data_IF_136475910702
#
_entry.id   IF_136475910702
#
_cell.length_a   1.000
_cell.length_b   1.000
_cell.length_c   1.000
_cell.angle_alpha   90.00
_cell.angle_beta   90.00
_cell.angle_gamma   90.00
#
_symmetry.space_group_name_H-M   'P 1'
#
loop_
_entity.id
_entity.type
_entity.pdbx_description
1 polymer ?
#
# COMPACT_ATOMS: atom_id res chain seq x y z
N UNK A 1 11.28 5.51 20.64
CA UNK A 1 11.97 4.91 20.60
C UNK A 1 11.96 3.29 20.29
N UNK A 2 13.02 2.99 18.86
CA UNK A 2 12.37 2.21 18.18
C UNK A 2 11.80 0.79 18.96
N UNK A 3 11.06 -0.07 18.92
CA UNK A 3 10.93 -1.09 19.03
C UNK A 3 12.08 -2.35 19.47
N UNK A 4 12.29 -2.55 20.59
CA UNK A 4 13.35 -3.71 20.79
C UNK A 4 13.66 -4.77 19.57
N UNK A 5 12.05 -4.86 19.06
CA UNK A 5 12.18 -5.96 18.09
C UNK A 5 11.64 -5.57 16.87
N UNK A 6 11.74 -4.82 16.12
CA UNK A 6 11.94 -3.90 14.75
C UNK A 6 12.25 -4.46 13.50
N UNK A 7 11.53 -5.76 13.40
CA UNK A 7 11.49 -6.82 11.80
C UNK A 7 12.40 -5.92 10.62
N UNK A 8 12.16 -4.78 10.28
CA UNK A 8 12.67 -3.95 9.29
C UNK A 8 13.83 -3.89 9.49
N UNK A 9 14.03 -3.04 10.58
CA UNK A 9 15.47 -2.63 10.96
C UNK A 9 16.57 -3.85 10.89
N UNK A 10 15.86 -4.84 10.91
CA UNK A 10 17.17 -6.52 11.60
C UNK A 10 17.11 -6.56 9.77
N UNK A 11 15.90 -7.05 9.19
CA UNK A 11 16.20 -7.34 7.68
C UNK A 11 16.92 -6.60 6.39
N UNK A 12 16.46 -5.01 6.83
CA UNK A 12 17.48 -3.98 6.09
C UNK A 12 18.93 -3.86 6.63
N UNK A 13 19.49 -4.82 7.85
CA UNK A 13 20.79 -4.64 8.10
C UNK A 13 21.43 -3.22 8.87
N UNK A 14 20.16 -2.88 9.30
CA UNK A 14 20.51 -0.84 8.89
C UNK A 14 21.19 -0.46 10.30
N UNK A 15 22.72 -0.22 9.98
CA UNK A 15 23.12 -0.27 11.43
C UNK A 15 23.15 0.87 12.28
N UNK A 16 22.95 0.84 14.29
CA UNK A 16 22.44 1.53 14.67
C UNK A 16 23.00 3.07 14.55
N UNK A 17 23.94 3.41 14.22
CA UNK A 17 24.62 4.63 14.17
C UNK A 17 24.59 5.29 13.17
N UNK A 18 23.45 4.73 11.85
CA UNK A 18 23.71 5.27 10.87
C UNK A 18 22.78 6.70 10.31
N UNK A 19 22.76 7.53 9.49
CA UNK A 19 21.98 8.14 9.22
C UNK A 19 20.27 7.77 9.14
N UNK A 20 20.21 6.55 8.66
CA UNK A 20 18.94 6.02 8.26
C UNK A 20 18.53 5.92 9.40
N UNK A 21 19.22 5.19 10.23
CA UNK A 21 18.68 4.73 11.61
C UNK A 21 18.19 5.88 12.87
N UNK A 22 18.90 7.15 12.46
CA UNK A 22 18.37 8.47 12.75
C UNK A 22 17.27 9.06 12.52
N UNK A 23 16.94 8.78 11.06
CA UNK A 23 15.69 9.18 10.22
C UNK A 23 14.68 8.41 10.82
N UNK A 24 14.82 6.80 10.96
CA UNK A 24 13.85 5.93 11.31
C UNK A 24 13.14 6.44 12.90
N UNK A 25 14.14 6.91 13.41
CA UNK A 25 14.24 7.01 15.18
C UNK A 25 13.20 8.68 15.29
N UNK A 26 13.62 9.34 14.21
CA UNK A 26 12.44 10.97 13.71
C UNK A 26 11.44 10.02 13.31
N UNK A 27 11.32 9.16 12.36
CA UNK A 27 9.70 8.73 12.17
C UNK A 27 9.45 7.55 12.99
N UNK A 28 9.33 7.25 14.19
CA UNK A 28 9.43 6.32 15.01
C UNK A 28 8.00 5.54 15.31
N UNK A 29 6.68 6.70 15.22
CA UNK A 29 5.34 6.47 14.91
C UNK A 29 5.16 5.69 13.46
N UNK A 30 5.81 5.79 11.89
CA UNK A 30 5.38 5.12 11.57
C UNK A 30 6.15 3.70 11.22
N UNK A 31 7.67 3.43 11.73
CA UNK A 31 7.91 2.37 12.45
C UNK A 31 7.35 1.21 13.18
N UNK A 32 6.65 2.12 14.41
CA UNK A 32 5.95 1.43 15.57
C UNK A 32 5.18 0.78 14.78
N UNK A 33 4.15 1.38 14.59
CA UNK A 33 2.80 0.92 14.01
C UNK A 33 2.37 0.06 12.06
N UNK A 34 4.10 0.15 11.78
CA UNK A 34 4.12 -0.83 10.80
C UNK A 34 4.46 -2.00 11.60
N UNK A 35 5.53 -2.35 12.36
CA UNK A 35 5.36 -3.17 13.00
C UNK A 35 4.26 -3.65 14.13
N UNK A 36 3.58 -3.01 14.78
CA UNK A 36 2.12 -3.50 15.25
C UNK A 36 1.06 -4.24 14.28
N UNK A 37 1.07 -3.25 12.98
CA UNK A 37 0.59 -4.12 12.02
C UNK A 37 0.94 -5.77 11.65
N UNK A 38 2.41 -5.74 11.81
CA UNK A 38 2.52 -7.15 11.60
C UNK A 38 1.99 -7.82 12.92
N UNK A 39 2.54 -7.60 13.89
CA UNK A 39 2.22 -8.48 15.32
C UNK A 39 0.52 -8.73 15.38
N UNK A 40 -0.48 -7.84 14.65
CA UNK A 40 -1.63 -8.17 14.61
C UNK A 40 -1.82 -9.34 13.32
N UNK A 41 -1.41 -9.05 12.72
CA UNK A 41 -1.51 -9.96 11.45
C UNK A 41 -0.74 -11.43 11.35
N UNK A 42 0.07 -11.29 12.46
CA UNK A 42 0.75 -12.56 13.13
C UNK A 42 1.28 -13.26 14.39
N UNK A 43 -0.30 -12.80 14.73
CA UNK A 43 -0.69 -12.63 16.31
C UNK A 43 -0.90 -14.42 16.56
N UNK A 44 -1.13 -15.39 17.31
CA UNK A 44 -1.78 -16.64 17.39
C UNK A 44 -2.92 -16.86 17.67
N UNK A 45 -3.54 -15.58 17.94
CA UNK A 45 -4.74 -15.78 18.70
C UNK A 45 -5.52 -14.70 17.49
N UNK A 46 -5.75 -14.68 15.97
CA UNK A 46 -5.79 -14.44 14.75
C UNK A 46 -7.29 -14.57 15.19
N UNK A 47 -7.89 -13.07 14.80
CA UNK A 47 -9.41 -13.67 14.39
C UNK A 47 -10.03 -13.92 12.93
N UNK A 48 -10.86 -15.29 13.23
CA UNK A 48 -11.54 -16.13 12.65
C UNK A 48 -10.73 -17.16 12.07
N UNK A 49 -11.77 -18.08 10.95
CA UNK A 49 -10.84 -19.18 10.50
C UNK A 49 -9.57 -19.19 9.86
N UNK A 50 -9.02 -18.09 9.45
CA UNK A 50 -7.58 -18.16 8.95
C UNK A 50 -6.41 -17.99 9.93
N UNK A 51 -5.72 -19.29 10.30
CA UNK A 51 -5.17 -19.75 11.06
C UNK A 51 -4.05 -19.27 10.99
N UNK A 52 -2.78 -19.11 11.59
CA UNK A 52 -1.42 -18.25 11.42
C UNK A 52 -0.41 -19.14 10.49
N UNK A 53 -0.32 -20.56 10.15
CA UNK A 53 0.33 -21.31 9.53
C UNK A 53 -0.05 -21.24 8.15
N UNK A 54 -1.41 -20.54 7.71
CA UNK A 54 -1.94 -20.03 6.32
C UNK A 54 -1.41 -18.56 6.19
N UNK A 55 -1.41 -17.88 7.23
CA UNK A 55 -1.33 -16.35 7.35
C UNK A 55 0.41 -16.71 6.49
N UNK A 56 1.30 -17.36 7.41
CA UNK A 56 2.56 -17.58 7.41
C UNK A 56 3.02 -17.93 5.94
N UNK A 57 2.22 -18.63 5.25
CA UNK A 57 2.23 -19.79 4.10
C UNK A 57 1.89 -18.33 3.03
N UNK A 58 0.91 -17.95 3.37
CA UNK A 58 0.49 -16.49 2.30
C UNK A 58 1.79 -15.32 2.48
N UNK A 59 2.40 -14.88 3.41
CA UNK A 59 2.78 -14.13 3.41
C UNK A 59 4.61 -14.50 3.41
N UNK A 60 4.98 -15.55 3.17
CA UNK A 60 5.87 -16.26 2.78
C UNK A 60 6.03 -16.11 1.19
N UNK A 61 4.88 -16.44 0.43
CA UNK A 61 4.46 -16.75 -0.77
C UNK A 61 4.17 -15.01 -1.41
N UNK A 62 3.74 -14.49 -0.71
CA UNK A 62 3.44 -12.57 -1.45
C UNK A 62 5.10 -11.96 -1.51
N UNK A 63 6.17 -12.11 -0.26
CA UNK A 63 7.31 -12.13 -0.59
C UNK A 63 8.03 -12.57 -1.64
N UNK A 64 7.76 -13.97 -2.22
CA UNK A 64 8.97 -14.28 -2.80
C UNK A 64 8.52 -13.47 -4.29
N UNK A 65 7.31 -13.60 -4.34
CA UNK A 65 6.44 -12.48 -5.83
C UNK A 65 6.42 -11.33 -5.81
N UNK A 66 7.17 -10.52 -4.59
CA UNK A 66 7.88 -9.20 -4.74
C UNK A 66 9.98 -9.60 -4.45
N UNK A 67 9.79 -10.68 -4.46
CA UNK A 67 11.23 -11.15 -5.28
C UNK A 67 12.59 -10.57 -3.62
N UNK A 68 11.49 -10.48 -2.39
CA UNK A 68 12.43 -10.47 -1.58
C UNK A 68 12.60 -11.19 -0.57
N UNK A 69 13.54 -11.99 -0.54
CA UNK A 69 13.86 -13.24 -0.23
C UNK A 69 14.32 -13.37 1.50
N UNK A 70 15.01 -12.61 2.37
CA UNK A 70 15.31 -11.66 3.50
C UNK A 70 14.16 -12.17 4.06
N UNK A 71 12.74 -11.09 3.72
CA UNK A 71 11.31 -11.26 3.97
C UNK A 71 10.48 -12.79 4.00
N UNK A 72 10.86 -12.96 2.75
CA UNK A 72 10.32 -14.96 2.51
C UNK A 72 10.92 -15.59 3.70
N UNK A 73 12.60 -15.26 3.81
CA UNK A 73 13.14 -16.69 4.89
C UNK A 73 12.66 -16.21 6.02
N UNK A 74 12.44 -14.95 6.52
CA UNK A 74 11.55 -14.75 7.81
C UNK A 74 10.26 -15.41 8.02
N UNK A 75 9.25 -15.68 6.90
CA UNK A 75 8.24 -15.90 7.08
C UNK A 75 8.53 -17.82 7.20
N UNK A 76 9.31 -17.87 6.31
CA UNK A 76 9.45 -19.50 6.55
C UNK A 76 9.96 -19.96 7.58
N UNK A 77 10.81 -19.12 8.40
CA UNK A 77 11.60 -20.01 9.17
C UNK A 77 10.42 -19.57 10.63
N UNK A 78 9.50 -19.19 10.80
CA UNK A 78 8.04 -18.84 11.57
C UNK A 78 7.11 -20.14 11.56
N UNK A 79 7.05 -20.54 10.08
CA UNK A 79 6.01 -21.39 9.90
C UNK A 79 6.42 -23.14 10.64
N UNK A 80 5.61 -22.92 11.39
CA UNK A 80 5.51 -24.46 11.86
C UNK A 80 4.80 -25.69 11.17
N UNK A 81 5.39 -26.87 10.88
CA UNK A 81 4.50 -27.69 9.72
C UNK A 81 3.05 -27.69 9.75
N UNK A 82 2.93 -28.02 8.88
CA UNK A 82 1.35 -28.05 8.51
C UNK A 82 0.60 -27.73 6.90
N UNK A 83 -0.19 -28.65 6.18
CA UNK A 83 0.04 -27.94 4.79
C UNK A 83 -1.11 -26.88 4.95
N UNK A 84 -1.14 -25.44 3.48
CA UNK A 84 -2.29 -24.85 4.03
C UNK A 84 -3.52 -25.72 3.58
N UNK A 85 -4.63 -25.61 4.56
CA UNK A 85 -5.88 -26.16 4.50
C UNK A 85 -6.90 -25.87 2.95
N UNK A 86 -7.99 -26.37 2.90
CA UNK A 86 -8.99 -26.77 1.61
C UNK A 86 -9.12 -25.86 0.74
N UNK A 87 -8.88 -24.12 1.81
CA UNK A 87 -9.22 -23.06 1.04
C UNK A 87 -7.96 -22.46 0.37
N UNK A 88 -7.19 -22.88 0.64
CA UNK A 88 -5.31 -22.50 -0.18
C UNK A 88 -5.61 -22.24 -1.29
N UNK A 89 -6.06 -22.90 -2.60
CA UNK A 89 -6.07 -22.59 -3.75
C UNK A 89 -6.63 -21.20 -4.60
N UNK A 90 -7.87 -21.01 -3.32
CA UNK A 90 -8.95 -19.40 -3.46
C UNK A 90 -8.21 -18.41 -3.03
N UNK A 91 -7.45 -18.60 -1.92
CA UNK A 91 -6.60 -17.47 -1.11
C UNK A 91 -5.16 -17.00 -2.44
N UNK A 92 -4.49 -18.52 -2.76
CA UNK A 92 -3.21 -18.34 -3.60
C UNK A 92 -3.70 -17.38 -5.08
N UNK A 93 -5.27 -17.64 -5.66
CA UNK A 93 -5.77 -16.93 -6.58
C UNK A 93 -5.75 -15.11 -6.56
N UNK A 94 -6.86 -15.10 -5.01
CA UNK A 94 -7.12 -13.94 -4.85
C UNK A 94 -5.73 -13.28 -4.48
N UNK A 95 -4.73 -14.14 -3.61
CA UNK A 95 -3.32 -13.26 -3.57
C UNK A 95 -2.46 -12.26 -4.39
N UNK A 96 -2.56 -13.53 -5.86
CA UNK A 96 -1.77 -13.65 -7.10
C UNK A 96 -2.39 -12.18 -7.67
N UNK A 97 -3.69 -12.00 -7.79
CA UNK A 97 -4.33 -11.13 -8.36
C UNK A 97 -4.46 -10.03 -7.89
N UNK A 98 -4.22 -9.73 -6.17
CA UNK A 98 -3.83 -8.56 -5.31
C UNK A 98 -2.36 -8.10 -6.11
N UNK A 99 -1.64 -8.83 -6.22
CA UNK A 99 -0.15 -9.06 -5.83
C UNK A 99 0.44 -8.24 -7.06
N UNK A 100 -0.48 -8.77 -8.16
CA UNK A 100 0.21 -8.55 -9.61
C UNK A 100 -0.91 -7.02 -10.49
N UNK A 101 -2.36 -7.97 -10.27
CA UNK A 101 -3.23 -7.52 -11.25
C UNK A 101 -4.33 -6.85 -10.48
N UNK A 102 -4.10 -5.81 -9.50
CA UNK A 102 -5.32 -5.27 -8.54
C UNK A 102 -6.22 -4.85 -9.69
N UNK A 103 -5.85 -3.52 -10.47
CA UNK A 103 -6.66 -3.37 -11.03
C UNK A 103 -8.28 -3.87 -12.05
N UNK A 104 -7.30 -5.55 -12.33
CA UNK A 104 -8.40 -6.86 -12.87
C UNK A 104 -9.27 -7.27 -12.16
N UNK A 105 -9.27 -7.00 -10.65
CA UNK A 105 -9.88 -7.43 -9.27
C UNK A 105 -11.55 -6.87 -10.13
N UNK A 106 -12.65 -7.55 -9.27
CA UNK A 106 -14.13 -7.14 -9.53
C UNK A 106 -14.87 -8.52 -8.58
N UNK A 107 -16.24 -7.48 -8.69
CA UNK A 107 -17.17 -8.67 -7.20
C UNK A 107 -17.21 -9.90 -7.77
N UNK A 108 -17.35 -10.63 -8.78
CA UNK A 108 -16.78 -12.15 -8.98
C UNK A 108 -15.78 -12.68 -8.21
N UNK A 109 -15.02 -12.34 -7.98
CA UNK A 109 -13.61 -12.63 -7.41
C UNK A 109 -13.72 -12.76 -6.16
N UNK A 110 -14.70 -11.70 -5.16
CA UNK A 110 -14.95 -12.12 -3.99
C UNK A 110 -15.76 -12.98 -3.65
N UNK A 111 -16.97 -13.50 -4.73
CA UNK A 111 -18.13 -14.25 -4.50
C UNK A 111 -17.26 -16.11 -4.87
N UNK A 112 -16.12 -15.89 -5.40
CA UNK A 112 -15.47 -17.36 -5.84
C UNK A 112 -14.91 -17.61 -3.99
N UNK A 113 -14.58 -16.51 -3.53
CA UNK A 113 -13.75 -16.56 -2.10
C UNK A 113 -14.90 -17.00 -0.97
N UNK A 114 -16.35 -16.74 -1.34
CA UNK A 114 -17.73 -16.61 -0.67
C UNK A 114 -17.79 -18.14 -0.44
N UNK A 115 -17.98 -18.45 -1.53
CA UNK A 115 -18.21 -19.86 -2.69
C UNK A 115 -17.09 -21.06 -2.10
N UNK A 116 -16.00 -20.76 -1.97
CA UNK A 116 -15.01 -21.13 -1.41
C UNK A 116 -15.23 -21.94 0.00
N UNK A 117 -16.24 -20.82 1.26
CA UNK A 117 -16.64 -20.77 2.59
C UNK A 117 -15.37 -19.92 3.26
N UNK A 118 -15.29 -19.05 2.42
CA UNK A 118 -14.18 -18.12 3.12
C UNK A 118 -15.52 -16.54 4.26
N UNK A 119 -15.00 -16.59 5.28
CA UNK A 119 -15.90 -15.67 5.79
C UNK A 119 -15.76 -13.95 5.35
N UNK A 120 -17.26 -13.14 5.12
CA UNK A 120 -16.25 -11.74 5.16
C UNK A 120 -14.77 -11.09 6.20
N UNK A 121 -14.65 -11.26 7.39
CA UNK A 121 -14.41 -11.40 8.09
C UNK A 121 -12.61 -11.77 7.35
N UNK A 122 -12.51 -13.20 7.16
CA UNK A 122 -11.30 -13.39 6.46
C UNK A 122 -11.09 -13.44 5.48
N UNK A 123 -11.85 -13.04 4.32
CA UNK A 123 -11.58 -12.38 3.31
C UNK A 123 -10.98 -10.89 2.98
N UNK A 124 -11.63 -9.90 4.23
CA UNK A 124 -10.45 -9.05 4.71
C UNK A 124 -9.50 -8.90 4.91
N UNK A 125 -9.38 -10.06 6.13
CA UNK A 125 -7.72 -10.50 6.61
C UNK A 125 -6.86 -10.54 5.79
N UNK A 126 -7.31 -11.35 4.79
CA UNK A 126 -6.58 -12.28 3.61
C UNK A 126 -6.11 -11.20 3.02
N UNK A 127 -7.18 -9.59 2.23
CA UNK A 127 -6.69 -8.76 1.36
C UNK A 127 -6.09 -7.81 2.14
N UNK A 128 -6.10 -7.73 3.35
CA UNK A 128 -5.19 -7.06 4.57
C UNK A 128 -3.68 -7.64 4.53
N UNK A 129 -3.49 -8.74 4.81
CA UNK A 129 -2.30 -9.44 4.86
C UNK A 129 -1.18 -9.51 3.51
N UNK A 130 -2.04 -10.03 2.23
CA UNK A 130 -1.40 -9.28 0.79
C UNK A 130 -0.55 -8.43 1.18
N UNK A 131 -2.11 -6.98 0.87
CA UNK A 131 -1.19 -5.67 0.94
C UNK A 131 -0.54 -5.40 1.44
N UNK A 132 -0.27 -5.84 2.93
CA UNK A 132 0.38 -5.28 4.30
C UNK A 132 2.15 -5.74 3.82
N UNK A 133 1.74 -7.39 3.12
CA UNK A 133 3.26 -7.88 2.74
C UNK A 133 3.69 -6.76 1.49
N UNK A 134 2.97 -6.60 0.60
CA UNK A 134 3.00 -5.55 -0.85
C UNK A 134 3.70 -4.76 -0.11
N UNK A 135 3.27 -4.10 0.72
CA UNK A 135 3.82 -2.54 1.67
C UNK A 135 5.28 -2.89 1.99
N UNK A 136 5.62 -3.72 3.28
CA UNK A 136 6.68 -4.40 3.67
C UNK A 136 7.53 -4.69 3.10
N UNK A 137 7.74 -5.57 1.73
CA UNK A 137 8.44 -5.94 0.49
C UNK A 137 9.16 -4.72 0.42
N UNK A 138 8.41 -3.71 -0.29
CA UNK A 138 8.88 -2.62 -0.45
C UNK A 138 9.22 -1.62 0.18
N UNK A 139 8.58 -1.55 1.41
CA UNK A 139 9.73 -0.62 2.26
C UNK A 139 10.81 -1.63 2.84
N UNK A 140 11.39 -2.60 2.89
CA UNK A 140 11.69 -3.39 3.01
C UNK A 140 13.47 -2.98 1.96
N UNK A 141 12.47 -3.32 0.33
CA UNK A 141 13.63 -2.63 -0.68
C UNK A 141 14.22 -1.38 -0.67
N UNK A 142 13.31 -0.63 -0.33
CA UNK A 142 13.88 0.60 0.26
C UNK A 142 15.00 0.71 1.14
N UNK A 143 15.01 0.09 2.40
CA UNK A 143 15.43 0.59 3.39
C UNK A 143 16.60 0.14 3.06
N UNK A 144 17.13 -1.02 2.63
CA UNK A 144 18.16 -2.48 1.53
C UNK A 144 18.84 -1.16 0.91
N UNK A 145 18.25 -0.08 0.11
CA UNK A 145 18.36 0.73 -0.80
C UNK A 145 19.62 1.59 -0.11
N UNK A 146 19.24 2.58 1.03
CA UNK A 146 19.16 3.66 1.72
C UNK A 146 20.12 3.03 2.41
N UNK A 147 20.42 1.83 3.25
CA UNK A 147 22.07 0.97 3.66
C UNK A 147 22.59 0.60 3.07
N UNK A 148 22.74 1.48 1.63
CA UNK A 148 23.58 0.85 0.35
C UNK A 148 23.77 -0.63 -0.36
N UNK A 149 23.01 -1.68 0.01
CA UNK A 149 22.92 -2.37 -0.79
C UNK A 149 22.47 -2.52 -1.95
N UNK A 150 23.21 -3.48 -2.63
CA UNK A 150 22.65 -3.72 -4.18
C UNK A 150 21.45 -4.52 -4.35
N UNK A 151 20.89 -3.85 -4.20
CA UNK A 151 18.70 -4.71 -4.05
C UNK A 151 18.85 -5.28 -5.64
N UNK A 152 19.91 -5.25 -6.54
CA UNK A 152 19.27 -6.01 -8.03
C UNK A 152 17.88 -6.36 -8.29
N UNK A 153 17.62 -5.28 -9.23
CA UNK A 153 16.44 -5.85 -10.40
C UNK A 153 16.35 -4.62 -11.36
N UNK A 154 17.27 -5.29 -12.53
CA UNK A 154 17.64 -4.17 -13.59
C UNK A 154 15.95 -4.82 -14.43
N UNK A 155 15.79 -3.22 -14.24
CA UNK A 155 14.52 -3.30 -15.53
C UNK A 155 15.18 -1.99 -16.58
N UNK A 156 15.60 -2.46 -17.68
CA UNK A 156 16.35 -1.20 -18.17
C UNK A 156 14.78 -0.29 -18.77
N UNK A 157 13.85 -0.63 -18.77
CA UNK A 157 12.27 -0.12 -19.32
C UNK A 157 11.91 0.94 -17.56
N UNK A 158 11.38 2.17 -18.28
CA UNK A 158 10.87 2.76 -16.68
C UNK A 158 9.96 2.15 -16.64
N UNK A 159 8.95 2.22 -15.39
CA UNK A 159 7.76 2.11 -14.83
C UNK A 159 6.63 2.73 -15.22
N UNK A 160 6.01 2.17 -16.40
CA UNK A 160 4.66 2.47 -17.04
C UNK A 160 3.25 2.85 -16.04
N UNK A 161 2.43 3.74 -16.72
CA UNK A 161 1.13 3.47 -15.87
C UNK A 161 0.13 2.66 -16.51
N UNK A 162 -0.56 1.91 -15.26
CA UNK A 162 -1.07 0.89 -15.77
C UNK A 162 -2.60 1.01 -16.23
N UNK A 163 -2.72 -0.07 -16.94
CA UNK A 163 -4.66 0.32 -16.98
C UNK A 163 -5.38 0.33 -15.71
N UNK A 164 -6.39 0.26 -16.40
CA UNK A 164 -7.72 1.06 -15.02
C UNK A 164 -9.01 0.32 -15.57
N UNK A 165 -9.93 0.06 -14.84
CA UNK A 165 -11.06 0.02 -14.90
C UNK A 165 -11.95 0.59 -15.87
N UNK A 166 -12.60 0.28 -16.89
CA UNK A 166 -13.43 0.84 -18.07
C UNK A 166 -14.70 0.53 -18.33
N UNK A 167 -15.47 -0.09 -17.02
CA UNK A 167 -16.78 0.01 -17.48
C UNK A 167 -17.46 1.29 -17.28
N UNK A 168 -18.68 2.16 -17.67
CA UNK A 168 -18.46 2.81 -17.70
C UNK A 168 -19.78 3.11 -16.04
N UNK A 169 -20.38 1.72 -15.84
CA UNK A 169 -21.06 1.74 -14.41
C UNK A 169 -20.61 1.00 -13.31
N UNK A 170 -20.43 1.14 -12.12
CA UNK A 170 -20.43 -0.07 -11.09
C UNK A 170 -21.03 -1.72 -10.57
N UNK A 171 -20.96 -1.53 -10.51
CA UNK A 171 -21.33 -3.41 -9.44
C UNK A 171 -22.91 -2.93 -9.21
N UNK A 172 -22.74 -1.58 -8.65
CA UNK A 172 -24.32 -1.15 -8.07
C UNK A 172 -25.11 -0.30 -9.22
N UNK A 173 -24.48 0.42 -10.30
CA UNK A 173 -24.84 0.86 -11.23
C UNK A 173 -24.85 2.58 -11.33
N UNK A 174 -23.72 2.67 -10.56
CA UNK A 174 -23.25 3.72 -10.27
C UNK A 174 -22.60 4.81 -11.34
N UNK A 175 -22.57 5.95 -11.97
CA UNK A 175 -21.36 5.90 -13.25
C UNK A 175 -20.08 6.03 -12.15
N UNK A 176 -19.41 5.22 -13.10
CA UNK A 176 -17.94 5.39 -12.91
C UNK A 176 -16.77 6.21 -13.77
N UNK A 177 -15.82 6.15 -13.08
CA UNK A 177 -14.67 7.38 -13.30
C UNK A 177 -14.85 6.69 -15.11
N UNK A 178 -14.43 7.90 -15.68
CA UNK A 178 -14.30 7.09 -17.50
C UNK A 178 -12.51 7.39 -17.72
N UNK A 179 -11.66 7.90 -16.65
CA UNK A 179 -10.13 8.00 -16.39
C UNK A 179 -9.61 8.84 -15.50
N UNK A 180 -8.48 8.96 -15.15
CA UNK A 180 -7.87 9.30 -14.09
C UNK A 180 -7.90 10.95 -13.97
N UNK A 181 -8.40 11.41 -12.80
CA UNK A 181 -9.41 12.55 -12.28
C UNK A 181 -8.78 13.38 -11.33
N UNK A 182 -8.72 14.28 -10.82
CA UNK A 182 -8.51 15.05 -9.67
C UNK A 182 -10.21 15.49 -8.64
N UNK A 183 -10.77 14.92 -9.28
CA UNK A 183 -12.97 15.24 -8.91
C UNK A 183 -12.49 14.01 -7.59
N UNK A 184 -13.47 14.77 -6.92
CA UNK A 184 -14.10 14.08 -5.81
C UNK A 184 -14.43 12.83 -6.38
N UNK A 185 -14.27 11.37 -5.57
CA UNK A 185 -14.57 9.85 -6.29
C UNK A 185 -15.49 9.77 -4.71
N UNK A 186 -16.81 9.09 -5.04
CA UNK A 186 -17.33 8.02 -4.26
C UNK A 186 -16.60 6.74 -4.08
N UNK A 187 -16.44 5.67 -3.06
CA UNK A 187 -16.05 4.31 -3.30
C UNK A 187 -17.14 3.96 -2.69
N UNK A 188 -17.42 2.40 -3.17
CA UNK A 188 -18.71 1.41 -2.46
C UNK A 188 -17.39 0.09 -2.71
N UNK A 189 -17.77 -0.74 -1.89
CA UNK A 189 -17.59 -1.93 -1.31
C UNK A 189 -18.41 -3.02 -2.41
N UNK A 190 -17.60 -4.09 -2.62
CA UNK A 190 -18.11 -5.27 -3.04
C UNK A 190 -18.93 -6.09 -2.16
N UNK A 191 -18.03 -6.59 -1.00
CA UNK A 191 -18.27 -7.16 0.48
C UNK A 191 -18.98 -6.16 1.20
N UNK A 192 -20.38 -6.65 1.59
CA UNK A 192 -21.08 -5.46 2.80
C UNK A 192 -20.06 -5.34 4.00
N UNK A 193 -20.08 -3.73 3.94
CA UNK A 193 -19.19 -2.92 5.44
C UNK A 193 -20.19 -3.69 6.41
N UNK A 194 -19.71 -4.14 7.51
CA UNK A 194 -20.38 -3.94 8.81
C UNK A 194 -21.31 -2.95 9.30
N UNK A 195 -22.44 -2.89 9.81
CA UNK A 195 -22.98 -1.58 9.81
C UNK A 195 -22.33 -1.02 11.05
N UNK A 196 -22.77 0.12 11.23
CA UNK A 196 -21.95 0.66 12.25
C UNK A 196 -22.27 0.37 13.82
N UNK A 197 -23.59 0.08 14.02
CA UNK A 197 -24.47 -0.54 15.33
C UNK A 197 -24.46 -1.69 16.01
N UNK A 198 -23.29 -2.51 14.25
CA UNK A 198 -22.86 -3.88 14.98
C UNK A 198 -21.23 -3.80 15.68
N UNK A 199 -20.68 -2.54 15.53
CA UNK A 199 -19.86 -2.44 16.06
C UNK A 199 -20.04 -2.14 18.04
N UNK A 200 -19.10 -3.40 18.78
CA UNK A 200 -19.37 -2.36 20.34
C UNK A 200 -18.95 -1.18 20.50
N UNK A 201 -19.08 -0.49 21.89
CA UNK A 201 -19.19 0.54 21.91
C UNK A 201 -17.66 1.26 21.72
N UNK A 202 -16.72 -0.01 22.39
CA UNK A 202 -15.47 0.94 21.81
C UNK A 202 -15.04 0.82 21.26
N UNK A 203 -15.47 -0.62 19.84
CA UNK A 203 -14.90 0.27 18.12
C UNK A 203 -15.52 1.32 17.94
N UNK A 204 -16.42 1.25 17.97
CA UNK A 204 -17.05 2.78 17.58
C UNK A 204 -16.22 3.93 18.56
N UNK A 205 -15.77 4.22 19.29
CA UNK A 205 -15.16 5.04 20.02
C UNK A 205 -13.71 5.43 18.99
N UNK A 206 -13.16 4.03 18.63
CA UNK A 206 -11.87 4.03 17.79
C UNK A 206 -12.06 4.62 16.46
N UNK A 207 -13.47 4.25 15.77
CA UNK A 207 -13.74 4.54 14.22
C UNK A 207 -14.00 5.85 14.79
N UNK A 208 -14.65 6.63 15.33
CA UNK A 208 -14.95 8.30 15.48
C UNK A 208 -13.49 8.96 16.08
N UNK A 209 -12.43 8.47 16.63
CA UNK A 209 -11.30 8.93 16.68
C UNK A 209 -10.38 9.14 15.76
N UNK A 210 -10.54 8.75 14.29
CA UNK A 210 -10.45 8.78 13.11
C UNK A 210 -11.03 9.37 11.86
N UNK A 211 -12.46 9.55 12.28
CA UNK A 211 -13.37 10.16 11.22
C UNK A 211 -14.17 8.95 10.56
N UNK A 212 -13.73 7.66 10.75
CA UNK A 212 -14.05 6.64 10.16
C UNK A 212 -15.41 6.13 10.19
N UNK A 213 -16.30 6.49 11.34
CA UNK A 213 -17.56 6.01 11.49
C UNK A 213 -18.89 5.71 10.17
N UNK A 214 -18.79 6.99 9.26
CA UNK A 214 -19.52 6.78 8.32
C UNK A 214 -18.89 6.54 6.75
N UNK A 215 -17.77 5.92 6.49
CA UNK A 215 -16.99 5.12 5.45
C UNK A 215 -17.29 4.04 5.74
N UNK A 216 -17.79 3.40 4.23
CA UNK A 216 -17.96 2.35 4.59
C UNK A 216 -16.73 1.12 3.80
N UNK A 217 -15.56 1.95 3.27
CA UNK A 217 -14.09 1.29 2.87
C UNK A 217 -13.63 1.30 4.50
N UNK A 218 -13.51 2.20 5.27
CA UNK A 218 -13.26 1.96 6.75
C UNK A 218 -14.09 0.83 7.94
N UNK A 219 -15.45 0.79 7.59
CA UNK A 219 -16.61 0.23 8.34
C UNK A 219 -16.05 -1.47 7.67
N UNK A 220 -15.51 -1.69 6.45
CA UNK A 220 -15.68 -2.95 5.57
C UNK A 220 -13.93 -3.39 6.64
N UNK A 221 -12.49 -2.27 6.49
CA UNK A 221 -11.91 -2.52 7.17
C UNK A 221 -11.53 -2.98 8.36
N UNK A 222 -12.55 -2.42 9.23
CA UNK A 222 -12.93 -2.54 10.45
C UNK A 222 -13.62 -3.63 11.35
N UNK A 223 -14.17 -4.91 10.04
CA UNK A 223 -13.61 -6.22 10.21
C UNK A 223 -12.64 -6.90 11.19
N UNK A 224 -11.49 -6.27 11.03
CA UNK A 224 -9.83 -6.63 11.39
C UNK A 224 -9.94 -5.17 12.09
N UNK A 225 -10.27 -5.03 13.54
CA UNK A 225 -10.38 -3.05 13.68
C UNK A 225 -8.81 -3.01 13.93
N UNK A 226 -8.18 -4.19 15.20
CA UNK A 226 -6.93 -3.49 15.12
C UNK A 226 -6.29 -3.41 14.36
N UNK A 227 -6.19 -4.39 13.20
CA UNK A 227 -5.39 -3.96 11.77
C UNK A 227 -5.95 -2.28 11.39
N UNK A 228 -7.17 -2.53 11.51
CA UNK A 228 -7.20 -0.89 10.68
C UNK A 228 -6.65 -0.14 11.36
N UNK A 229 -7.12 0.15 12.72
CA UNK A 229 -6.42 1.45 14.12
C UNK A 229 -4.45 1.14 13.58
N UNK A 230 -3.90 -0.26 13.61
CA UNK A 230 -2.48 0.10 12.83
C UNK A 230 -1.60 1.47 11.75
N UNK A 231 -2.71 -0.03 10.94
CA UNK A 231 -2.53 1.00 9.71
C UNK A 231 -3.12 2.31 9.79
N UNK A 232 -4.05 2.59 10.14
CA UNK A 232 -4.50 4.62 10.36
C UNK A 232 -3.22 5.15 10.86
N UNK A 233 -2.92 4.46 11.60
CA UNK A 233 -1.60 4.94 12.32
C UNK A 233 -0.23 5.20 12.12
N UNK A 234 -0.15 4.26 11.07
CA UNK A 234 0.91 3.71 10.03
C UNK A 234 0.54 5.37 9.22
N UNK A 235 -0.05 5.66 8.53
CA UNK A 235 -0.50 6.80 7.28
C UNK A 235 -0.42 7.86 7.97
N UNK A 236 -0.83 7.77 9.43
CA UNK A 236 -0.06 9.29 10.25
C UNK A 236 0.85 9.62 10.21
N UNK A 237 1.40 8.82 10.73
CA UNK A 237 3.04 8.31 11.04
C UNK A 237 3.79 9.02 9.32
N UNK A 238 3.34 8.87 8.75
CA UNK A 238 3.82 9.14 6.81
C UNK A 238 3.69 10.07 6.48
N UNK A 239 2.31 11.10 7.24
CA UNK A 239 1.81 12.05 6.01
C UNK A 239 1.65 13.53 7.01
N UNK A 240 1.60 13.13 8.00
CA UNK A 240 1.32 13.98 9.14
C UNK A 240 2.02 14.28 10.43
N UNK A 241 3.67 14.13 9.66
CA UNK A 241 4.85 14.38 10.92
C UNK A 241 5.38 15.66 10.04
N UNK A 242 6.18 16.72 11.01
CA UNK A 242 6.59 17.64 10.97
C UNK A 242 7.77 17.63 10.14
N UNK A 243 8.74 18.61 9.50
CA UNK A 243 10.20 18.37 8.89
C UNK A 243 10.20 17.21 7.84
N UNK A 244 11.34 17.18 6.46
CA UNK A 244 11.77 15.88 6.19
C UNK A 244 10.86 16.03 4.60
N UNK A 245 10.21 15.27 3.83
CA UNK A 245 9.96 15.75 2.29
C UNK A 245 8.59 16.51 2.65
N UNK A 246 8.63 17.50 1.63
CA UNK A 246 6.98 18.39 1.70
C UNK A 246 6.19 17.65 1.83
N UNK A 247 4.90 17.51 2.55
CA UNK A 247 3.71 16.66 2.39
C UNK A 247 2.80 17.05 0.26
N UNK A 248 3.39 18.05 -0.10
CA UNK A 248 3.52 17.90 -1.67
C UNK A 248 3.93 16.53 -2.53
N UNK A 249 4.93 16.29 -1.63
CA UNK A 249 5.63 15.57 -2.63
C UNK A 249 5.82 13.98 -2.27
N UNK A 250 5.14 13.66 -0.54
CA UNK A 250 4.69 13.05 -0.38
C UNK A 250 3.65 12.21 -0.99
N UNK A 251 2.41 13.28 -1.26
CA UNK A 251 0.96 13.20 -1.94
C UNK A 251 1.46 12.70 -3.63
N UNK A 252 2.16 13.50 -3.79
CA UNK A 252 2.95 13.36 -5.18
C UNK A 252 3.72 11.78 -5.44
N UNK A 253 3.87 10.84 -4.67
CA UNK A 253 4.74 10.04 -4.80
C UNK A 253 3.34 8.30 -4.82
N UNK A 254 2.24 9.19 -3.82
CA UNK A 254 0.86 8.73 -3.30
C UNK A 254 0.29 8.62 -4.62
N UNK A 255 -0.12 9.95 -5.17
CA UNK A 255 0.03 9.45 -6.96
C UNK A 255 0.45 8.67 -8.01
N UNK A 256 1.94 8.75 -7.54
CA UNK A 256 2.58 7.51 -8.83
C UNK A 256 2.45 6.69 -8.59
N UNK A 257 2.63 5.91 -6.98
CA UNK A 257 2.10 4.81 -6.86
C UNK A 257 0.76 4.17 -7.59
N UNK A 258 -0.63 5.00 -7.43
CA UNK A 258 -1.27 4.76 -7.43
C UNK A 258 -1.45 4.60 -9.35
N UNK A 259 -0.83 5.44 -10.07
CA UNK A 259 -1.15 4.90 -11.33
C UNK A 259 -0.26 3.98 -11.67
N UNK A 260 0.83 3.97 -11.03
CA UNK A 260 1.43 2.21 -11.38
C UNK A 260 0.91 1.17 -10.98
N UNK A 261 -0.58 1.38 -9.80
CA UNK A 261 -1.60 0.37 -9.79
C UNK A 261 -2.69 0.23 -10.29
N UNK A 262 -3.02 1.32 -11.20
CA UNK A 262 -4.28 1.47 -11.64
C UNK A 262 -4.95 1.81 -10.97
N UNK A 263 -5.31 2.73 -9.90
CA UNK A 263 -6.34 2.76 -8.42
C UNK A 263 -6.67 4.48 -8.54
N UNK A 264 -7.98 4.94 -9.66
CA UNK A 264 -8.19 5.83 -10.24
C UNK A 264 -8.65 6.40 -8.75
N UNK A 265 -9.40 6.09 -7.52
CA UNK A 265 -9.77 6.40 -6.57
C UNK A 265 -8.67 7.51 -5.65
N UNK A 266 -7.66 6.71 -5.66
CA UNK A 266 -6.28 6.67 -4.59
C UNK A 266 -5.47 8.29 -5.54
N UNK A 267 -5.42 7.76 -6.79
CA UNK A 267 -5.29 8.74 -7.62
C UNK A 267 -5.72 10.21 -7.52
N UNK A 268 -7.14 9.70 -7.47
CA UNK A 268 -7.83 11.60 -7.36
C UNK A 268 -7.93 11.90 -6.49
N UNK A 269 -7.62 11.41 -4.72
CA UNK A 269 -7.33 12.40 -3.56
C UNK A 269 -5.87 12.38 -3.42
N UNK A 270 -5.04 12.07 -4.06
CA UNK A 270 -3.37 12.24 -3.53
C UNK A 270 -3.16 13.27 -4.95
N UNK A 271 -3.66 13.31 -6.30
CA UNK A 271 -3.37 14.39 -7.18
C UNK A 271 -3.90 16.17 -7.02
N UNK A 272 -5.63 15.69 -5.81
CA UNK A 272 -6.07 16.53 -5.71
C UNK A 272 -5.50 17.38 -4.51
N UNK A 273 -4.62 16.74 -3.69
CA UNK A 273 -3.77 17.57 -2.49
C UNK A 273 -2.76 17.40 -3.27
N UNK A 274 -1.77 16.91 -3.84
CA UNK A 274 -0.51 17.31 -4.81
C UNK A 274 -0.52 18.63 -5.53
N UNK A 275 -1.41 18.71 -6.23
CA UNK A 275 -2.42 19.79 -6.96
C UNK A 275 -2.04 21.50 -6.19
N UNK A 276 -3.14 20.92 -4.98
CA UNK A 276 -3.52 22.10 -4.10
C UNK A 276 -2.36 22.11 -3.27
N UNK A 277 -1.11 21.47 -2.47
CA UNK A 277 -0.47 22.08 -2.17
C UNK A 277 0.98 21.97 -2.50
N UNK A 278 1.68 21.94 -3.57
CA UNK A 278 2.30 22.66 -4.66
C UNK A 278 2.05 24.01 -5.18
N UNK A 279 0.84 24.02 -5.61
CA UNK A 279 0.06 25.12 -6.44
C UNK A 279 0.77 24.98 -7.93
N UNK A 280 0.77 23.69 -8.25
CA UNK A 280 1.00 23.42 -10.19
C UNK A 280 0.01 21.99 -10.31
N UNK A 281 -1.10 22.73 -10.36
CA UNK A 281 -2.44 22.04 -10.93
C UNK A 281 -2.09 21.17 -12.42
N UNK A 282 -1.41 22.14 -13.15
CA UNK A 282 -1.28 21.43 -14.55
C UNK A 282 -0.06 20.55 -14.39
N UNK A 283 1.01 20.58 -13.45
CA UNK A 283 2.12 19.40 -13.72
C UNK A 283 1.31 18.40 -13.42
N UNK A 284 0.62 18.29 -11.87
CA UNK A 284 -0.26 17.41 -11.62
C UNK A 284 -1.40 16.11 -12.38
N UNK A 285 -1.91 17.65 -13.18
CA UNK A 285 -2.76 17.18 -14.44
C UNK A 285 -1.93 16.22 -15.54
N UNK A 286 -0.89 16.87 -15.84
CA UNK A 286 0.01 15.76 -16.78
C UNK A 286 0.32 14.48 -16.71
N UNK A 287 0.72 14.30 -15.25
CA UNK A 287 1.08 13.46 -14.40
C UNK A 287 -0.07 12.20 -14.39
N UNK A 288 -1.40 12.60 -14.21
CA UNK A 288 -2.52 11.37 -14.10
C UNK A 288 -2.87 11.73 -15.65
N UNK A 289 -2.76 12.30 -16.58
CA UNK A 289 -3.15 12.19 -18.20
C UNK A 289 -2.17 11.10 -18.91
N UNK A 290 -1.14 10.66 -18.37
CA UNK A 290 -0.20 9.49 -18.90
C UNK A 290 -1.06 7.90 -19.19
N UNK A 291 -0.95 7.64 -20.56
CA UNK A 291 -2.17 7.18 -20.83
C UNK A 291 -1.21 5.23 -20.46
N UNK A 292 -2.42 4.65 -20.18
CA UNK A 292 -1.39 3.25 -20.18
C UNK A 292 -0.72 3.18 -20.75
N UNK A 293 0.47 2.63 -20.21
CA UNK A 293 1.72 1.42 -20.86
C UNK A 293 2.86 2.84 -21.21
N UNK A 294 2.76 4.05 -20.61
CA UNK A 294 3.43 5.10 -21.53
C UNK A 294 3.72 5.42 -19.79
N UNK A 295 5.63 6.02 -19.70
CA UNK A 295 6.51 6.08 -18.77
C UNK A 295 5.95 6.97 -18.23
N UNK A 296 6.02 7.32 -16.95
CA UNK A 296 5.28 8.39 -15.74
C UNK A 296 6.36 9.61 -15.50
N UNK A 297 7.86 9.07 -15.83
CA UNK A 297 8.90 10.47 -15.24
C UNK A 297 9.04 10.75 -16.87
N UNK A 298 7.87 11.94 -17.06
CA UNK A 298 8.10 12.59 -18.67
C UNK A 298 7.86 13.83 -18.12
N UNK A 299 8.26 15.09 -18.89
CA UNK A 299 7.90 16.07 -19.10
C UNK A 299 7.27 17.33 -17.65
N UNK A 300 8.65 16.70 -16.73
CA UNK A 300 8.21 17.28 -15.44
C UNK A 300 9.84 18.14 -15.05
N UNK A 301 9.68 18.72 -14.13
CA UNK A 301 10.71 19.86 -13.23
C UNK A 301 12.25 18.44 -12.79
N UNK A 302 12.96 18.95 -12.62
CA UNK A 302 14.17 17.75 -12.58
C UNK A 302 13.81 16.95 -11.11
N UNK A 303 13.55 17.81 -10.09
CA UNK A 303 13.22 17.79 -8.66
C UNK A 303 12.15 16.59 -8.82
N UNK A 304 10.99 16.63 -9.49
CA UNK A 304 9.71 15.76 -9.95
C UNK A 304 10.16 14.38 -10.34
N UNK A 305 10.96 14.76 -11.49
CA UNK A 305 11.24 13.85 -12.36
C UNK A 305 11.84 12.60 -11.91
N UNK A 306 12.59 12.95 -10.72
CA UNK A 306 13.41 12.12 -9.82
C UNK A 306 12.78 11.35 -8.74
N UNK A 307 11.83 12.50 -8.34
CA UNK A 307 10.86 11.84 -7.71
C UNK A 307 9.82 10.90 -8.03
N UNK A 308 9.30 11.01 -9.13
CA UNK A 308 8.21 10.38 -9.46
C UNK A 308 9.18 8.85 -10.61
N UNK A 309 10.16 9.28 -11.25
CA UNK A 309 10.75 7.64 -11.51
C UNK A 309 11.30 6.61 -10.54
N UNK A 310 11.70 7.26 -9.35
CA UNK A 310 11.89 6.34 -8.36
C UNK A 310 10.53 5.88 -7.24
N UNK A 311 9.59 6.38 -7.07
CA UNK A 311 8.15 6.37 -6.58
C UNK A 311 7.32 5.27 -7.84
N UNK A 312 7.49 5.46 -8.82
CA UNK A 312 7.22 4.74 -10.05
C UNK A 312 7.87 2.91 -10.33
N UNK A 313 9.19 3.18 -9.75
CA UNK A 313 10.29 1.84 -10.07
C UNK A 313 10.07 1.08 -8.56
N UNK A 314 9.76 1.68 -7.48
CA UNK A 314 9.50 1.26 -6.11
C UNK A 314 7.93 1.01 -6.09
N UNK A 315 7.39 0.77 -6.80
CA UNK A 315 5.60 0.63 -6.68
C UNK A 315 5.51 -0.94 -8.01
N UNK A 316 6.21 -1.08 -8.70
CA UNK A 316 6.18 -2.13 -9.81
C UNK A 316 5.86 -3.05 -8.60
N UNK A 317 5.88 -4.77 -9.51
CA UNK A 317 5.98 -6.11 -8.90
C UNK A 317 6.73 -6.64 -9.91
N UNK A 318 7.73 -7.21 -9.46
CA UNK A 318 8.50 -6.77 -8.12
C UNK A 318 8.87 -5.81 -8.31
N UNK A 319 9.26 -4.90 -7.17
CA UNK A 319 9.91 -3.70 -7.20
C UNK A 319 11.67 -3.50 -7.72
N UNK A 320 11.50 -2.31 -8.32
CA UNK A 320 13.06 -2.26 -9.61
C UNK A 320 13.51 -1.08 -8.75
N UNK A 321 13.60 -0.16 -7.66
CA UNK A 321 14.61 0.88 -7.77
C UNK A 321 15.94 0.89 -7.55
N UNK A 322 16.54 1.70 -8.06
CA UNK A 322 17.99 1.43 -8.26
C UNK A 322 18.75 2.50 -7.69
N UNK A 323 20.04 2.14 -7.36
CA UNK A 323 21.33 3.05 -6.54
C UNK A 323 21.41 4.35 -7.23
N UNK A 324 21.26 4.52 -8.64
CA UNK A 324 21.31 5.52 -9.54
C UNK A 324 19.78 6.69 -8.79
N UNK A 325 19.09 6.13 -8.63
CA UNK A 325 17.82 7.15 -8.76
C UNK A 325 18.30 7.86 -7.28
N UNK A 326 18.76 7.21 -6.13
CA UNK A 326 19.36 7.56 -4.78
C UNK A 326 20.32 8.71 -4.92
N UNK A 327 21.07 8.65 -6.11
CA UNK A 327 22.32 9.25 -6.23
C UNK A 327 21.57 10.41 -6.95
N UNK A 328 20.56 10.22 -8.10
CA UNK A 328 19.87 11.50 -8.51
C UNK A 328 19.04 12.56 -7.57
N UNK A 329 18.23 11.48 -6.53
CA UNK A 329 17.57 12.36 -5.43
C UNK A 329 18.45 13.05 -4.74
N UNK A 330 19.49 12.63 -4.23
CA UNK A 330 20.14 13.09 -3.32
C UNK A 330 21.14 14.59 -4.22
N UNK A 331 21.55 14.53 -5.28
CA UNK A 331 22.31 15.51 -6.30
C UNK A 331 21.25 16.32 -6.23
N UNK A 332 19.59 16.34 -6.24
CA UNK A 332 18.64 17.13 -5.80
C UNK A 332 18.41 17.50 -4.31
N UNK A 333 19.32 17.54 -3.61
CA UNK A 333 19.04 17.77 -1.93
C UNK A 333 18.41 17.63 -1.36
N UNK A 334 17.66 15.83 -1.66
CA UNK A 334 17.06 15.36 -0.93
C UNK A 334 18.23 14.85 0.35
N UNK A 335 17.54 14.72 1.57
CA UNK A 335 17.98 14.63 2.70
C UNK A 335 17.76 13.02 2.97
N UNK A 336 18.66 12.04 3.69
CA UNK A 336 18.36 10.76 4.21
C UNK A 336 17.01 10.79 5.12
N UNK A 337 16.37 11.63 5.52
CA UNK A 337 15.15 12.21 6.29
C UNK A 337 13.87 11.99 5.09
N UNK A 338 14.42 12.59 3.96
CA UNK A 338 13.19 12.68 3.06
C UNK A 338 13.08 11.92 2.27
N UNK A 339 14.11 11.39 1.98
CA UNK A 339 14.26 9.98 1.07
C UNK A 339 13.47 8.81 1.65
N UNK A 340 13.84 9.00 3.06
CA UNK A 340 12.80 7.62 3.83
C UNK A 340 11.44 7.95 3.81
N UNK A 341 11.07 9.32 4.18
CA UNK A 341 10.07 9.66 3.99
C UNK A 341 9.47 9.51 2.34
N UNK A 342 9.85 9.50 1.17
CA UNK A 342 9.26 8.86 0.01
C UNK A 342 9.33 7.84 -0.10
N UNK A 343 10.33 6.79 0.19
CA UNK A 343 10.16 5.34 0.37
C UNK A 343 8.90 5.19 0.91
N UNK A 344 8.60 5.42 1.92
CA UNK A 344 7.81 5.40 3.64
C UNK A 344 6.07 5.44 2.68
N UNK A 345 5.96 6.51 2.19
CA UNK A 345 4.85 7.36 1.36
C UNK A 345 4.93 6.39 0.18
N UNK A 346 5.84 5.95 -0.68
CA UNK A 346 5.69 4.68 -1.86
C UNK A 346 4.76 3.97 -1.96
N UNK A 347 5.57 3.13 -0.68
CA UNK A 347 5.41 1.69 -0.09
C UNK A 347 3.79 1.81 0.72
N UNK A 348 3.55 2.66 1.51
CA UNK A 348 2.38 2.47 1.73
C UNK A 348 1.16 2.62 0.58
N UNK A 349 0.95 3.54 -0.20
CA UNK A 349 0.14 3.18 -1.64
C UNK A 349 0.16 1.76 -2.07
N UNK A 350 0.95 0.71 -1.97
CA UNK A 350 1.27 -0.25 -2.34
C UNK A 350 -0.16 -1.28 -1.52
N UNK A 351 -0.01 -0.75 -0.37
CA UNK A 351 -0.92 -1.60 0.47
C UNK A 351 -2.67 -0.85 0.77
N UNK A 352 -2.57 0.38 -0.14
CA UNK A 352 -3.81 1.48 -0.03
C UNK A 352 -4.76 1.28 -1.26
N UNK A 353 -4.04 0.49 -2.40
CA UNK A 353 -4.52 0.32 -3.97
C UNK A 353 -4.71 -0.65 -4.00
N UNK A 354 -4.07 -1.24 -3.10
CA UNK A 354 -4.55 -3.40 -3.42
C UNK A 354 -5.92 -2.97 -2.48
N UNK A 355 -5.68 -2.94 -1.67
CA UNK A 355 -6.86 -2.50 -0.46
C UNK A 355 -8.33 -2.21 -1.54
N UNK A 356 -8.49 -1.01 -2.20
CA UNK A 356 -9.40 0.13 -2.57
C UNK A 356 -9.63 -0.78 -4.25
N UNK A 357 -8.51 -1.67 -4.76
CA UNK A 357 -8.94 -1.94 -6.03
C UNK A 357 -9.43 -3.54 -6.22
N UNK A 358 -9.84 -4.07 -4.82
CA UNK A 358 -9.76 -5.59 -4.36
C UNK A 358 -11.48 -5.90 -4.02
N UNK A 359 -11.70 -4.82 -3.15
CA UNK A 359 -12.85 -5.16 -1.96
C UNK A 359 -13.65 -3.78 -2.36
N UNK A 360 -13.43 -3.31 -3.60
CA UNK A 360 -14.73 -2.49 -4.50
C UNK A 360 -14.16 -1.46 -5.18
N UNK A 361 -14.85 -0.49 -5.66
CA UNK A 361 -14.90 0.69 -6.65
C UNK A 361 -15.58 2.00 -6.38
N UNK A 362 -14.43 2.87 -7.55
CA UNK A 362 -14.76 3.77 -7.58
C UNK A 362 -16.08 4.87 -7.99
N UNK A 363 -17.01 5.42 -7.53
CA UNK A 363 -17.85 5.95 -8.52
C UNK A 363 -17.78 7.43 -8.39
N UNK A 364 -18.33 7.89 -9.58
CA UNK A 364 -18.85 9.79 -9.75
C UNK A 364 -20.11 9.96 -9.09
N UNK A 365 -19.94 11.04 -7.80
CA UNK A 365 -20.67 11.59 -6.60
C UNK A 365 -22.29 12.17 -7.56
N UNK A 366 -22.94 12.07 -7.66
CA UNK A 366 -24.28 12.55 -7.80
C UNK A 366 -24.15 14.54 -7.60
N UNK A 367 -24.06 15.26 -8.70
CA UNK A 367 -23.87 16.62 -8.70
C UNK A 367 -24.74 17.83 -6.74
#
# INVERSE_FOLDING_TARGET
MIPSDDLLQALASISPDSPLAAARLTRDAATEHAQGSYDVLFSPHGNGDFPLSARLAMAQQVAHWHSEPRLAAHYAARQKEGPPGEKWPSALAHAERLTFQPAAAGPAHLRELEQAGWSADDIVTLSQLVAFVSFQSRLLRGLRLLSGEDVGAERPEPAVAAAWRTDPTTASGQPAPPAFTRAELGWEPWLAAKKLEEFSAAEKATLAKFGHSDSDYFRLLGRNLPLLEQRTLTDKGIFYTAGGLPRKERELAATVASKVNGCIYCASVHARKAAQLSKQPEDVQRLIDTAPGQPLAADQAVRWLAIIDFAASLSTTPPTPRQAQLVQLRAQGLSELELLDLIQSTAFFAWANRLMLTLGEPFTPAP
#
